data_IF_802947529840
#
_entry.id   IF_802947529840
#
_cell.length_a   1.000
_cell.length_b   1.000
_cell.length_c   1.000
_cell.angle_alpha   90.00
_cell.angle_beta   90.00
_cell.angle_gamma   90.00
#
_symmetry.space_group_name_H-M   'P 1'
#
loop_
_entity.id
_entity.type
_entity.pdbx_description
1 polymer ?
#
# COMPACT_ATOMS: atom_id res chain seq x y z
N UNK A 1 -42.30 -67.04 -37.64
CA UNK A 1 -40.99 -65.79 -37.79
C UNK A 1 -40.51 -65.16 -37.02
N UNK A 2 -39.74 -65.21 -35.91
CA UNK A 2 -39.83 -64.51 -34.59
C UNK A 2 -39.12 -62.96 -34.79
N UNK A 3 -40.52 -61.92 -34.31
CA UNK A 3 -39.81 -60.33 -34.26
C UNK A 3 -38.72 -60.32 -33.03
N UNK A 4 -37.33 -59.82 -33.90
CA UNK A 4 -35.95 -59.48 -32.69
C UNK A 4 -36.76 -57.89 -32.46
N UNK A 5 -36.63 -57.58 -31.21
CA UNK A 5 -36.78 -56.45 -30.54
C UNK A 5 -35.73 -56.21 -30.13
N UNK A 6 -34.75 -55.29 -30.78
CA UNK A 6 -33.15 -54.81 -30.58
C UNK A 6 -33.79 -53.58 -29.14
N UNK A 7 -33.29 -54.10 -28.00
CA UNK A 7 -32.94 -52.90 -26.77
C UNK A 7 -31.78 -51.98 -27.58
N UNK A 8 -31.90 -50.86 -28.18
CA UNK A 8 -30.40 -49.96 -28.04
C UNK A 8 -30.00 -49.72 -26.54
N UNK A 9 -28.68 -49.92 -26.13
CA UNK A 9 -28.11 -49.36 -25.08
C UNK A 9 -27.98 -47.73 -25.14
N UNK A 10 -29.38 -47.17 -24.41
CA UNK A 10 -28.86 -45.66 -23.77
C UNK A 10 -27.15 -45.49 -23.45
N UNK A 11 -26.36 -44.94 -24.12
CA UNK A 11 -25.11 -45.31 -23.71
C UNK A 11 -25.00 -43.36 -23.02
N UNK A 12 -25.22 -43.31 -21.63
CA UNK A 12 -24.91 -41.95 -21.20
C UNK A 12 -23.58 -41.19 -21.84
N UNK A 13 -23.59 -40.24 -22.99
CA UNK A 13 -22.41 -39.92 -22.65
C UNK A 13 -22.08 -38.73 -22.06
N UNK A 14 -21.48 -39.07 -20.88
CA UNK A 14 -20.97 -37.69 -19.75
C UNK A 14 -20.46 -37.53 -20.30
N UNK A 15 -20.46 -35.98 -20.81
CA UNK A 15 -19.50 -34.86 -20.94
C UNK A 15 -18.61 -34.61 -19.88
N UNK A 16 -17.57 -34.81 -19.64
CA UNK A 16 -16.73 -34.13 -19.03
C UNK A 16 -16.60 -32.57 -18.88
N UNK A 17 -17.12 -31.98 -18.99
CA UNK A 17 -16.86 -30.40 -19.05
C UNK A 17 -15.73 -30.21 -17.77
N UNK A 18 -14.51 -30.61 -18.26
CA UNK A 18 -13.29 -30.22 -17.50
C UNK A 18 -13.01 -28.54 -17.57
N UNK A 19 -14.41 -27.83 -16.18
CA UNK A 19 -13.68 -26.67 -16.35
C UNK A 19 -11.69 -26.44 -15.98
N UNK A 20 -11.50 -26.38 -17.29
CA UNK A 20 -10.48 -25.32 -16.81
C UNK A 20 -10.40 -24.36 -16.06
N UNK A 21 -10.13 -24.42 -14.99
CA UNK A 21 -9.95 -22.97 -13.77
C UNK A 21 -9.09 -21.73 -14.71
N UNK A 22 -9.46 -21.30 -15.90
CA UNK A 22 -8.45 -20.27 -15.99
C UNK A 22 -7.89 -19.63 -14.70
N UNK A 23 -6.42 -20.26 -14.36
CA UNK A 23 -5.84 -19.77 -13.00
C UNK A 23 -5.74 -18.39 -13.66
N UNK A 24 -6.07 -17.21 -13.64
CA UNK A 24 -5.83 -15.66 -13.02
C UNK A 24 -5.25 -15.86 -12.15
N UNK A 25 -3.59 -16.83 -12.43
CA UNK A 25 -2.44 -16.16 -11.31
C UNK A 25 -2.05 -15.32 -12.09
N UNK A 26 -2.58 -14.19 -10.94
CA UNK A 26 -2.02 -12.77 -11.38
C UNK A 26 -0.87 -13.00 -10.59
N UNK A 27 0.23 -13.20 -11.01
CA UNK A 27 1.65 -13.33 -11.20
C UNK A 27 2.11 -12.40 -9.65
N UNK A 28 2.16 -12.78 -8.34
CA UNK A 28 2.41 -11.96 -7.92
C UNK A 28 4.14 -12.25 -7.81
N UNK A 29 5.05 -11.51 -8.86
CA UNK A 29 6.14 -11.67 -9.04
C UNK A 29 7.32 -10.91 -8.16
N UNK A 30 6.69 -10.20 -7.41
CA UNK A 30 7.37 -9.73 -5.61
C UNK A 30 7.48 -10.95 -4.85
N UNK A 31 8.49 -11.09 -4.76
CA UNK A 31 9.11 -12.43 -3.44
C UNK A 31 8.53 -11.82 -2.35
N UNK A 32 7.75 -11.86 -1.68
CA UNK A 32 7.42 -12.25 -0.34
C UNK A 32 8.07 -12.48 0.59
N UNK A 33 8.22 -11.50 1.63
CA UNK A 33 8.90 -12.23 2.59
C UNK A 33 8.79 -11.75 4.27
N UNK A 34 7.55 -13.33 5.35
CA UNK A 34 6.95 -13.21 5.87
C UNK A 34 8.16 -13.06 7.15
N UNK A 35 6.96 -12.48 8.16
CA UNK A 35 7.83 -11.58 9.11
C UNK A 35 9.05 -11.30 9.12
N UNK A 36 9.78 -10.76 7.98
CA UNK A 36 10.36 -9.60 7.76
C UNK A 36 11.56 -8.72 8.59
N UNK A 37 10.82 -8.01 9.50
CA UNK A 37 11.36 -7.14 10.61
C UNK A 37 10.04 -6.98 11.65
N UNK A 38 10.66 -7.17 12.62
CA UNK A 38 10.07 -6.40 14.02
C UNK A 38 10.05 -5.06 14.78
N UNK A 39 9.46 -4.64 14.84
CA UNK A 39 9.56 -3.09 15.86
C UNK A 39 9.91 -3.18 17.48
N UNK A 40 10.31 -1.98 18.23
CA UNK A 40 10.23 -2.16 18.89
C UNK A 40 8.85 -2.74 20.34
N UNK A 41 7.64 -2.41 19.49
CA UNK A 41 6.57 -2.73 19.99
C UNK A 41 6.09 -3.83 20.02
N UNK A 42 7.23 -4.84 19.39
CA UNK A 42 6.66 -5.94 18.94
C UNK A 42 5.57 -6.07 17.51
N UNK A 43 5.58 -4.93 17.04
CA UNK A 43 4.69 -5.11 15.51
C UNK A 43 5.42 -5.86 14.23
N UNK A 44 5.02 -7.06 13.95
CA UNK A 44 5.93 -7.40 12.88
C UNK A 44 4.92 -7.53 11.30
N UNK A 45 6.09 -7.13 10.61
CA UNK A 45 5.65 -6.73 9.60
C UNK A 45 5.96 -7.47 8.35
N UNK A 46 4.96 -8.08 7.66
CA UNK A 46 5.82 -8.92 6.33
C UNK A 46 6.70 -7.89 4.98
N UNK A 47 7.55 -8.32 4.30
CA UNK A 47 8.32 -7.69 3.05
C UNK A 47 8.10 -7.92 1.68
N UNK A 48 8.67 -7.36 1.27
CA UNK A 48 8.20 -7.77 -0.79
C UNK A 48 9.63 -7.09 -1.27
N UNK A 49 9.98 -8.23 -1.47
CA UNK A 49 11.79 -7.54 -3.08
C UNK A 49 11.20 -7.07 -4.09
N UNK A 50 11.14 -5.98 -4.65
CA UNK A 50 11.22 -4.90 -5.56
C UNK A 50 12.21 -4.86 -6.60
N UNK A 51 13.02 -5.46 -7.10
CA UNK A 51 14.08 -4.58 -7.99
C UNK A 51 15.07 -5.49 -7.10
N UNK A 52 15.65 -4.62 -6.49
CA UNK A 52 17.04 -4.23 -5.47
C UNK A 52 17.05 -4.11 -4.17
N UNK A 53 15.25 -3.46 -3.90
CA UNK A 53 14.81 -3.12 -2.32
C UNK A 53 13.96 -3.93 -1.87
N UNK A 54 13.63 -4.14 -0.71
CA UNK A 54 12.61 -4.83 -0.02
C UNK A 54 12.21 -3.93 0.88
N UNK A 55 10.87 -3.88 0.50
CA UNK A 55 9.84 -2.87 0.70
C UNK A 55 8.79 -3.25 1.84
N UNK A 56 8.38 -2.56 3.52
CA UNK A 56 7.60 -3.38 4.38
C UNK A 56 6.11 -3.23 3.32
N UNK A 57 5.21 -4.21 3.14
CA UNK A 57 3.57 -4.64 3.33
C UNK A 57 2.63 -3.78 3.63
N UNK A 58 3.08 -3.58 5.23
CA UNK A 58 2.03 -2.70 6.07
C UNK A 58 2.51 -1.47 6.45
N UNK A 59 1.83 -0.21 6.37
CA UNK A 59 2.59 1.05 7.05
C UNK A 59 2.55 0.75 8.38
N UNK A 60 3.97 1.08 8.79
CA UNK A 60 4.47 1.45 10.05
C UNK A 60 3.47 1.82 11.17
N UNK A 61 3.88 1.40 12.68
CA UNK A 61 2.57 1.35 13.68
C UNK A 61 3.26 1.15 14.72
N UNK A 62 4.53 1.78 14.93
CA UNK A 62 5.02 2.00 16.06
C UNK A 62 5.00 3.11 16.81
N UNK A 63 4.89 3.15 18.37
CA UNK A 63 4.54 4.28 19.26
C UNK A 63 5.64 4.64 20.09
N UNK A 64 7.10 4.11 19.27
CA UNK A 64 8.35 4.01 19.91
C UNK A 64 9.52 4.20 18.85
N UNK A 65 10.49 4.63 19.56
CA UNK A 65 11.57 4.78 18.36
C UNK A 65 12.37 3.09 18.86
N UNK A 66 13.27 3.50 17.99
CA UNK A 66 14.26 2.32 17.86
C UNK A 66 15.12 2.11 19.48
N UNK A 67 15.56 3.17 19.98
CA UNK A 67 16.20 3.32 21.12
C UNK A 67 14.97 3.14 22.46
N UNK A 68 13.52 2.49 21.99
CA UNK A 68 12.48 2.30 23.16
C UNK A 68 11.94 3.74 23.57
N UNK A 69 12.37 4.40 23.39
CA UNK A 69 11.64 6.31 23.96
C UNK A 69 10.44 6.71 23.19
N UNK A 70 9.60 6.39 23.80
CA UNK A 70 8.14 6.64 23.71
C UNK A 70 7.81 7.83 22.44
N UNK A 71 6.95 8.10 21.08
CA UNK A 71 6.50 9.16 20.64
C UNK A 71 4.93 9.37 21.21
N UNK A 72 4.68 10.37 21.85
CA UNK A 72 3.69 10.59 21.85
C UNK A 72 2.62 10.96 21.16
N UNK A 73 1.12 10.70 21.46
CA UNK A 73 0.17 10.36 20.41
C UNK A 73 -0.28 12.29 20.62
N UNK A 74 -0.35 12.85 19.24
CA UNK A 74 -0.74 14.02 19.06
C UNK A 74 -2.79 13.42 19.17
N UNK A 75 -2.94 15.02 19.82
CA UNK A 75 -4.75 14.64 19.90
C UNK A 75 -4.93 16.14 18.83
N UNK A 76 -4.34 17.39 18.93
CA UNK A 76 -4.91 18.75 18.66
C UNK A 76 -4.38 18.86 17.32
N UNK A 77 -3.15 19.78 16.97
CA UNK A 77 -2.62 20.12 15.98
C UNK A 77 -1.71 19.06 15.16
N UNK A 78 -0.89 19.33 14.04
CA UNK A 78 -0.08 19.05 14.04
C UNK A 78 0.92 20.29 14.52
N UNK A 79 2.17 19.09 15.44
CA UNK A 79 3.16 19.93 16.15
C UNK A 79 4.07 20.12 15.22
N UNK A 80 4.93 21.46 15.11
CA UNK A 80 5.94 21.37 14.29
C UNK A 80 6.90 21.29 15.17
N UNK A 81 7.17 21.44 16.44
CA UNK A 81 8.46 21.07 17.20
C UNK A 81 8.37 19.41 17.76
N UNK A 82 7.42 19.20 18.24
CA UNK A 82 7.28 17.62 19.11
C UNK A 82 7.32 16.36 18.26
N UNK A 83 8.02 15.54 18.57
CA UNK A 83 7.47 14.60 17.75
C UNK A 83 6.42 13.97 17.69
N UNK A 84 5.09 13.32 16.90
CA UNK A 84 4.06 12.79 17.10
C UNK A 84 3.29 11.79 16.45
N UNK A 85 3.22 11.08 16.87
CA UNK A 85 1.93 9.92 16.37
C UNK A 85 0.62 10.73 16.25
N UNK A 86 -0.11 10.07 15.51
CA UNK A 86 -1.50 10.31 15.03
C UNK A 86 -2.20 9.27 14.82
N UNK A 87 -3.65 9.16 15.64
CA UNK A 87 -4.52 8.04 15.24
C UNK A 87 -5.78 8.39 15.48
N UNK A 88 -6.97 7.71 14.35
CA UNK A 88 -8.34 8.52 14.87
C UNK A 88 -8.79 7.65 15.84
N UNK A 89 -9.97 7.86 16.36
CA UNK A 89 -10.79 7.39 17.36
C UNK A 89 -11.82 6.26 16.91
N UNK A 90 -12.54 5.39 16.93
CA UNK A 90 -13.33 4.52 16.69
C UNK A 90 -14.26 5.29 16.20
N UNK A 91 -14.79 6.78 17.17
CA UNK A 91 -16.14 7.21 17.03
C UNK A 91 -15.28 8.23 16.03
N UNK A 92 -14.67 8.68 15.65
CA UNK A 92 -14.58 9.51 14.17
C UNK A 92 -14.21 8.76 13.02
N UNK A 93 -13.58 7.77 13.54
CA UNK A 93 -13.85 6.92 12.10
C UNK A 93 -13.59 5.36 12.66
N UNK A 94 -14.97 5.13 12.07
CA UNK A 94 -15.49 3.37 12.07
C UNK A 94 -14.52 2.46 11.41
N UNK A 95 -14.00 2.79 9.99
CA UNK A 95 -13.79 2.07 9.18
C UNK A 95 -12.51 2.24 8.85
N UNK A 96 -11.35 2.79 10.33
CA UNK A 96 -9.83 2.83 10.60
C UNK A 96 -9.77 1.78 11.42
N UNK A 97 -8.76 0.73 11.04
CA UNK A 97 -8.09 0.02 11.74
C UNK A 97 -6.75 -0.38 11.52
N UNK A 98 -5.99 -0.32 12.82
CA UNK A 98 -4.50 0.45 12.99
C UNK A 98 -3.74 -1.09 12.26
N UNK A 99 -3.94 -2.06 11.89
CA UNK A 99 -3.34 -2.99 11.94
C UNK A 99 -3.38 -2.90 10.35
N UNK A 100 -4.42 -2.58 9.70
CA UNK A 100 -4.92 -2.08 8.30
C UNK A 100 -3.92 -0.55 7.58
N UNK A 101 -4.01 -0.06 8.53
CA UNK A 101 -3.60 1.71 8.08
C UNK A 101 -2.24 2.03 8.65
N UNK A 102 -1.61 1.70 9.64
CA UNK A 102 -0.89 1.99 10.46
C UNK A 102 -1.03 3.31 11.04
N UNK A 103 0.20 3.41 11.69
CA UNK A 103 -0.63 5.37 12.19
C UNK A 103 0.06 6.41 11.62
N UNK A 104 0.48 7.67 11.51
CA UNK A 104 -0.02 8.95 11.00
C UNK A 104 1.27 9.65 11.74
N UNK A 105 2.51 9.68 10.86
CA UNK A 105 3.53 10.75 11.76
C UNK A 105 3.78 11.93 11.28
N UNK A 106 3.88 12.89 12.25
CA UNK A 106 4.40 14.45 11.70
C UNK A 106 5.66 14.22 11.50
N UNK A 107 6.16 15.20 9.89
CA UNK A 107 7.86 15.23 10.58
C UNK A 107 8.92 15.17 11.43
N UNK A 108 8.44 15.77 12.65
CA UNK A 108 9.25 15.81 13.70
C UNK A 108 9.49 14.30 13.97
N UNK A 109 8.46 13.22 14.20
CA UNK A 109 8.70 12.03 14.10
C UNK A 109 9.28 11.32 12.86
N UNK A 110 9.06 11.19 11.97
CA UNK A 110 9.94 11.38 10.84
C UNK A 110 11.60 11.43 10.95
N UNK A 111 12.22 12.75 11.26
CA UNK A 111 12.84 13.40 10.91
C UNK A 111 13.16 13.13 12.37
N UNK A 112 13.89 12.00 13.00
CA UNK A 112 14.49 12.27 14.33
C UNK A 112 15.86 11.11 14.42
N UNK A 113 16.62 11.32 14.81
CA UNK A 113 17.69 10.99 15.22
C UNK A 113 17.32 9.40 15.44
N UNK A 114 16.50 9.14 15.88
CA UNK A 114 16.64 8.03 17.18
C UNK A 114 16.42 6.72 16.09
N UNK A 115 15.64 7.31 15.24
CA UNK A 115 15.14 6.08 14.15
C UNK A 115 13.80 5.94 14.04
N UNK A 116 13.25 5.91 13.25
CA UNK A 116 11.49 5.89 13.43
C UNK A 116 11.41 4.32 13.02
N UNK A 117 11.49 3.93 11.69
CA UNK A 117 11.76 2.30 11.10
C UNK A 117 12.63 1.53 12.27
N UNK A 118 12.57 0.19 12.12
CA UNK A 118 13.08 -0.87 12.93
C UNK A 118 14.58 -0.87 12.37
N UNK A 119 15.67 -1.12 13.46
CA UNK A 119 16.63 -1.63 13.13
C UNK A 119 17.23 -2.19 11.76
N UNK A 120 17.87 -1.81 10.96
CA UNK A 120 18.33 -2.19 9.45
C UNK A 120 17.07 -1.96 8.61
N UNK A 121 16.27 -1.03 8.97
CA UNK A 121 15.40 -0.56 8.02
C UNK A 121 15.56 1.41 7.86
N UNK A 122 14.53 1.98 7.00
CA UNK A 122 14.90 3.43 7.00
C UNK A 122 13.62 3.90 6.58
N UNK A 123 13.49 5.29 6.65
CA UNK A 123 11.87 6.03 5.67
C UNK A 123 12.66 6.14 4.49
N UNK A 124 12.05 6.21 3.47
CA UNK A 124 12.56 5.72 2.50
C UNK A 124 12.88 7.17 1.73
N UNK A 125 13.84 7.27 1.20
CA UNK A 125 14.16 8.66 0.22
C UNK A 125 13.78 8.46 -1.34
N UNK A 126 13.43 10.06 -1.70
CA UNK A 126 12.91 10.57 -2.59
C UNK A 126 13.68 9.53 -3.97
N UNK A 127 14.93 9.41 -4.11
CA UNK A 127 15.47 8.46 -4.72
C UNK A 127 15.06 7.14 -4.86
N UNK A 128 14.82 6.34 -3.50
CA UNK A 128 14.27 5.10 -3.10
C UNK A 128 12.99 4.51 -3.94
N UNK A 129 12.32 5.80 -3.26
CA UNK A 129 10.54 5.69 -4.32
C UNK A 129 11.10 5.65 -5.80
N UNK A 130 12.29 6.51 -6.43
CA UNK A 130 12.16 6.38 -7.92
C UNK A 130 12.84 5.62 -8.46
N UNK A 131 13.03 4.68 -7.50
CA UNK A 131 14.22 3.26 -7.84
C UNK A 131 13.00 2.32 -8.13
N UNK A 132 11.78 2.22 -6.76
CA UNK A 132 10.95 1.70 -7.28
C UNK A 132 9.79 1.65 -8.29
N UNK A 133 9.61 2.79 -8.58
CA UNK A 133 8.96 3.12 -9.22
C UNK A 133 9.68 2.78 -10.80
N UNK A 134 10.52 3.09 -11.11
CA UNK A 134 11.57 2.89 -12.34
C UNK A 134 11.31 1.16 -12.39
N UNK A 135 11.93 0.77 -11.75
CA UNK A 135 11.73 -1.23 -11.27
C UNK A 135 10.45 -1.57 -11.89
N UNK A 136 8.91 -0.94 -10.71
CA UNK A 136 7.77 -1.51 -11.28
C UNK A 136 7.67 -0.77 -12.68
N UNK A 137 7.82 -0.10 -13.27
CA UNK A 137 7.25 0.51 -14.54
C UNK A 137 8.10 -0.46 -16.21
N UNK A 138 8.95 -0.57 -15.56
CA UNK A 138 10.12 -1.85 -16.26
C UNK A 138 9.23 -2.68 -16.64
N UNK A 139 8.77 -3.01 -15.71
CA UNK A 139 7.57 -4.70 -16.12
C UNK A 139 6.46 -4.68 -16.65
N UNK A 140 6.01 -5.27 -17.63
CA UNK A 140 5.21 -5.30 -18.54
C UNK A 140 3.65 -5.64 -17.46
N UNK A 141 4.51 -6.58 -16.59
CA UNK A 141 3.06 -7.17 -15.95
C UNK A 141 2.33 -6.56 -15.30
N UNK A 142 3.11 -5.23 -14.62
CA UNK A 142 2.71 -4.05 -14.00
C UNK A 142 2.34 -2.99 -14.19
N UNK A 143 1.89 -2.68 -15.77
CA UNK A 143 2.07 -1.55 -16.15
C UNK A 143 1.00 -1.07 -16.60
N UNK A 144 -0.55 -0.48 -16.19
CA UNK A 144 -1.57 -0.82 -17.46
C UNK A 144 -1.34 0.39 -18.36
N UNK A 145 -1.79 -0.68 -19.19
CA UNK A 145 -1.94 0.20 -20.80
C UNK A 145 -0.50 0.48 -21.54
N UNK A 146 -0.50 1.67 -22.21
CA UNK A 146 0.77 1.58 -22.71
C UNK A 146 2.06 3.08 -22.37
N UNK A 147 1.68 3.51 -21.01
CA UNK A 147 2.73 4.12 -20.36
C UNK A 147 3.17 3.49 -19.31
N UNK A 148 4.56 3.76 -18.98
CA UNK A 148 5.59 3.17 -18.28
C UNK A 148 5.02 3.56 -16.63
N UNK A 149 4.02 5.20 -16.63
CA UNK A 149 4.04 5.44 -15.46
C UNK A 149 2.92 4.83 -14.60
N UNK A 150 2.12 4.41 -15.25
CA UNK A 150 0.45 3.63 -15.12
C UNK A 150 0.63 2.42 -14.37
N UNK A 151 1.56 2.68 -13.32
CA UNK A 151 1.62 1.85 -12.01
C UNK A 151 1.20 1.61 -10.60
N UNK A 152 -0.11 2.77 -10.18
CA UNK A 152 -0.63 2.75 -9.26
C UNK A 152 -1.51 1.34 -9.03
N UNK A 153 -2.33 0.95 -9.73
CA UNK A 153 -2.51 -0.38 -9.68
C UNK A 153 -1.89 -1.15 -9.15
N UNK A 154 -0.76 -1.38 -9.65
CA UNK A 154 0.13 -2.53 -9.15
C UNK A 154 0.48 -2.93 -7.61
N UNK A 155 0.87 -1.62 -6.91
CA UNK A 155 1.17 -0.98 -6.21
C UNK A 155 0.40 -1.03 -4.60
N UNK A 156 -0.98 -1.02 -5.27
CA UNK A 156 -2.18 -0.28 -4.52
C UNK A 156 -2.76 -1.70 -4.17
N UNK A 157 -2.99 -1.21 -2.58
CA UNK A 157 -4.04 -2.72 -1.84
C UNK A 157 -5.17 -2.97 -2.94
N UNK A 158 -6.22 -3.97 -2.31
CA UNK A 158 -7.15 -4.50 -2.85
C UNK A 158 -8.07 -4.20 -2.36
N UNK A 159 -8.07 -3.54 -1.02
CA UNK A 159 -9.00 -3.06 0.02
C UNK A 159 -9.24 -1.38 0.10
N UNK A 160 -10.67 -0.94 0.75
CA UNK A 160 -10.06 0.16 1.24
C UNK A 160 -10.47 1.68 0.42
N UNK A 161 -9.89 1.08 -0.65
CA UNK A 161 -10.19 2.79 -1.90
C UNK A 161 -11.89 2.73 -2.47
N UNK A 162 -12.08 4.02 -2.16
CA UNK A 162 -13.53 4.72 -2.87
C UNK A 162 -13.57 4.34 -4.69
N UNK A 163 -14.79 4.51 -4.98
CA UNK A 163 -15.09 3.72 -6.43
C UNK A 163 -14.64 5.21 -7.38
N UNK A 164 -13.80 5.40 -8.49
CA UNK A 164 -13.12 6.50 -9.50
C UNK A 164 -14.63 6.70 -9.42
N UNK A 165 -15.10 8.03 -10.05
CA UNK A 165 -15.92 8.60 -10.93
C UNK A 165 -16.08 8.55 -12.39
N UNK A 166 -14.96 7.73 -12.97
CA UNK A 166 -14.41 7.61 -14.51
C UNK A 166 -14.71 6.31 -14.64
N UNK A 167 -14.78 5.42 -15.47
CA UNK A 167 -14.79 4.25 -16.16
C UNK A 167 -13.35 3.94 -16.73
N UNK A 168 -12.54 4.75 -16.10
CA UNK A 168 -11.16 4.61 -16.45
C UNK A 168 -10.30 3.23 -15.50
N UNK A 169 -10.42 2.48 -16.26
CA UNK A 169 -10.39 0.97 -16.01
C UNK A 169 -8.48 1.13 -14.95
N UNK A 170 -7.85 1.51 -15.56
CA UNK A 170 -6.65 2.10 -15.05
C UNK A 170 -6.49 2.99 -13.81
N UNK A 171 -7.75 3.47 -13.14
CA UNK A 171 -8.07 4.24 -12.27
C UNK A 171 -7.75 3.29 -10.98
N UNK A 172 -7.11 3.24 -10.16
CA UNK A 172 -6.82 2.65 -8.90
C UNK A 172 -8.28 2.17 -8.05
N UNK A 173 -8.96 2.90 -7.97
CA UNK A 173 -10.42 2.89 -7.29
C UNK A 173 -11.14 1.99 -8.14
N UNK A 174 -11.07 1.39 -9.70
CA UNK A 174 -12.13 1.01 -10.18
C UNK A 174 -11.54 -0.61 -10.56
N UNK A 175 -12.65 -1.26 -10.16
CA UNK A 175 -12.41 -3.00 -9.48
C UNK A 175 -10.55 -3.32 -9.02
N UNK A 176 -11.00 -3.20 -7.72
CA UNK A 176 -9.58 -3.00 -6.66
C UNK A 176 -9.29 -4.16 -6.57
N UNK A 177 -9.84 -5.87 -7.09
CA UNK A 177 -9.18 -6.69 -7.03
C UNK A 177 -8.14 -7.05 -7.70
N UNK A 178 -8.22 -6.68 -8.46
CA UNK A 178 -7.09 -6.79 -9.51
C UNK A 178 -5.83 -5.64 -9.63
N UNK A 179 -5.99 -4.63 -8.50
CA UNK A 179 -4.66 -4.20 -7.76
C UNK A 179 -3.69 -4.99 -7.14
N UNK A 180 -2.27 -4.51 -6.44
CA UNK A 180 -1.55 -5.41 -6.13
C UNK A 180 -0.81 -6.36 -5.91
N UNK A 181 -0.46 -6.37 -7.39
CA UNK A 181 0.29 -7.12 -8.69
C UNK A 181 1.60 -7.25 -7.78
N UNK A 182 2.47 -6.26 -7.47
CA UNK A 182 3.55 -6.29 -6.81
C UNK A 182 3.40 -6.90 -5.45
N UNK A 183 2.70 -6.85 -4.40
CA UNK A 183 2.46 -7.16 -3.08
C UNK A 183 2.78 -5.98 -2.23
N UNK A 184 3.02 -4.81 -3.09
CA UNK A 184 3.72 -3.68 -1.75
C UNK A 184 2.42 -2.89 -1.00
N UNK A 185 1.27 -3.31 -1.45
CA UNK A 185 -0.20 -2.97 -0.50
C UNK A 185 -0.45 -1.66 -0.07
N UNK A 186 -0.21 -0.94 -0.89
CA UNK A 186 -0.54 0.57 -0.78
C UNK A 186 -1.85 1.02 -0.21
N UNK A 187 -2.45 1.55 1.18
CA UNK A 187 -3.86 1.35 1.73
C UNK A 187 -4.34 2.90 1.79
N UNK A 188 -5.06 3.30 1.32
CA UNK A 188 -5.54 4.55 1.35
C UNK A 188 -5.82 5.10 2.59
N UNK A 189 -5.13 5.18 3.62
CA UNK A 189 -5.16 5.43 5.30
C UNK A 189 -5.88 7.30 4.89
N UNK A 190 -5.21 8.13 3.83
CA UNK A 190 -5.22 9.26 3.63
C UNK A 190 -4.58 10.18 4.91
N UNK A 191 -4.69 11.24 5.79
CA UNK A 191 -3.82 11.95 6.36
C UNK A 191 -4.46 13.14 7.76
N UNK A 192 -3.90 13.28 8.26
CA UNK A 192 -4.32 14.19 9.35
C UNK A 192 -3.82 15.55 9.07
N UNK A 193 -4.43 16.49 9.22
CA UNK A 193 -3.97 17.98 9.26
C UNK A 193 -4.94 18.61 9.55
N UNK A 194 -5.04 19.71 10.73
CA UNK A 194 -5.64 20.85 10.85
C UNK A 194 -6.99 20.48 11.31
N UNK A 195 -6.98 19.46 12.64
CA UNK A 195 -7.76 18.66 13.42
C UNK A 195 -8.89 18.17 12.87
N UNK A 196 -8.40 17.47 11.55
CA UNK A 196 -9.29 16.80 10.20
C UNK A 196 -8.45 15.92 9.71
N UNK A 197 -9.16 14.65 9.73
CA UNK A 197 -8.88 13.55 9.21
C UNK A 197 -9.54 13.28 7.08
N UNK A 198 -8.89 13.61 6.40
CA UNK A 198 -8.69 13.67 5.38
C UNK A 198 -8.89 12.61 4.07
N UNK A 199 -9.04 12.38 3.05
CA UNK A 199 -8.92 11.38 1.80
C UNK A 199 -8.49 9.87 2.52
N UNK A 200 -9.15 9.40 3.44
CA UNK A 200 -9.47 7.99 3.71
C UNK A 200 -10.20 7.68 2.15
N UNK A 201 -10.13 6.67 2.30
CA UNK A 201 -10.19 5.73 1.00
C UNK A 201 -9.98 6.63 -0.34
N UNK A 202 -9.45 7.67 -0.17
CA UNK A 202 -9.27 8.06 -1.65
C UNK A 202 -7.39 8.36 -1.80
N UNK A 203 -6.76 8.08 -0.47
CA UNK A 203 -5.58 8.32 -1.04
C UNK A 203 -4.79 8.00 -0.14
N UNK A 204 -3.75 7.15 -0.90
CA UNK A 204 -2.33 6.46 -0.01
C UNK A 204 -1.40 7.88 0.00
N UNK A 205 -0.83 8.16 1.52
CA UNK A 205 0.19 9.29 1.29
C UNK A 205 1.04 8.69 2.35
N UNK A 206 2.73 8.78 1.53
CA UNK A 206 3.92 8.25 2.44
C UNK A 206 4.94 9.46 2.35
N UNK A 207 5.60 9.47 3.68
CA UNK A 207 6.66 10.22 3.91
C UNK A 207 7.89 9.36 2.84
N UNK A 208 8.63 10.60 2.36
CA UNK A 208 9.70 10.31 2.00
C UNK A 208 10.55 11.03 3.38
N UNK A 209 12.28 10.41 3.72
CA UNK A 209 13.05 10.95 4.37
C UNK A 209 13.71 12.54 3.18
N UNK A 210 13.41 13.07 2.02
CA UNK A 210 13.99 13.76 1.44
C UNK A 210 13.44 15.09 1.89
N UNK A 211 13.71 16.10 1.72
CA UNK A 211 13.62 17.28 2.45
C UNK A 211 13.55 18.23 0.86
N UNK A 212 12.24 18.98 0.46
CA UNK A 212 12.33 19.22 -0.97
C UNK A 212 12.47 20.85 -0.46
N UNK A 213 12.22 21.76 0.61
CA UNK A 213 12.27 22.78 0.96
C UNK A 213 12.48 22.98 2.31
N UNK A 214 12.83 24.45 2.99
CA UNK A 214 12.94 24.56 4.03
C UNK A 214 11.68 24.08 5.09
N UNK A 215 10.32 24.23 4.81
CA UNK A 215 9.54 23.23 4.99
C UNK A 215 8.66 22.31 4.52
N UNK A 216 9.09 21.96 3.56
CA UNK A 216 8.56 20.81 2.83
C UNK A 216 9.36 19.58 2.30
N UNK A 217 8.99 18.50 2.46
CA UNK A 217 9.42 16.96 1.69
C UNK A 217 8.79 16.56 0.85
N UNK A 218 9.18 15.73 -0.19
CA UNK A 218 8.82 15.34 -1.25
C UNK A 218 7.79 13.98 -0.41
N UNK A 219 6.98 13.71 -1.04
CA UNK A 219 5.82 12.69 -0.92
C UNK A 219 5.40 11.64 -1.81
N UNK A 220 4.97 10.95 -1.44
CA UNK A 220 4.18 9.90 -2.82
C UNK A 220 2.69 9.73 -2.17
N UNK A 221 1.93 9.89 -3.54
CA UNK A 221 0.46 9.80 -3.37
C UNK A 221 -0.09 8.43 -4.68
N UNK A 222 -0.79 7.50 -4.22
CA UNK A 222 -1.65 6.58 -4.90
C UNK A 222 -2.94 7.57 -4.86
N UNK A 223 -3.80 7.52 -5.45
CA UNK A 223 -5.30 8.26 -5.50
C UNK A 223 -5.68 7.40 -6.43
N UNK A 224 -7.06 7.09 -5.96
CA UNK A 224 -8.31 6.58 -6.47
C UNK A 224 -8.86 6.43 -8.07
N UNK A 225 -8.76 7.69 -8.50
CA UNK A 225 -8.99 8.23 -9.69
C UNK A 225 -7.75 8.43 -10.37
N UNK A 226 -6.45 8.09 -9.90
CA UNK A 226 -5.39 7.97 -10.73
C UNK A 226 -4.81 6.72 -11.37
N UNK A 227 -4.25 6.40 -12.50
CA UNK A 227 -3.53 5.25 -12.51
C UNK A 227 -1.96 5.20 -11.93
N UNK A 228 -1.48 6.59 -11.87
CA UNK A 228 -0.08 7.15 -11.68
C UNK A 228 0.58 6.95 -10.17
N UNK A 229 1.53 6.94 -9.50
CA UNK A 229 2.05 7.37 -8.32
C UNK A 229 2.32 8.68 -8.18
N UNK A 230 1.85 9.76 -8.02
CA UNK A 230 2.39 10.84 -7.83
C UNK A 230 3.35 10.98 -7.29
N UNK A 231 4.21 12.57 -6.86
CA UNK A 231 5.44 12.65 -6.52
C UNK A 231 5.25 14.08 -6.25
N UNK A 232 4.56 14.34 -5.44
CA UNK A 232 4.37 15.68 -5.05
C UNK A 232 5.17 16.19 -3.50
N UNK A 233 4.73 17.89 -3.09
CA UNK A 233 5.55 18.35 -1.95
C UNK A 233 4.42 18.99 -1.31
N UNK A 234 4.88 18.39 0.05
CA UNK A 234 3.49 18.70 1.24
C UNK A 234 4.25 19.39 2.18
N UNK A 235 3.99 20.40 2.68
CA UNK A 235 4.55 21.48 3.64
C UNK A 235 4.32 20.06 5.57
N UNK A 236 5.23 20.59 6.30
CA UNK A 236 5.20 19.68 7.46
C UNK A 236 4.25 19.69 8.17
N UNK A 237 3.20 20.38 8.29
CA UNK A 237 1.52 20.93 8.60
C UNK A 237 1.05 19.42 8.81
N UNK A 238 1.14 18.47 8.51
CA UNK A 238 0.31 16.94 7.96
C UNK A 238 1.28 16.09 8.47
N UNK A 239 0.20 15.31 9.28
CA UNK A 239 0.38 13.70 9.42
C UNK A 239 0.34 12.50 8.39
N UNK A 240 1.08 11.61 7.90
CA UNK A 240 1.18 10.39 7.16
C UNK A 240 1.33 9.24 7.40
N UNK A 241 1.15 8.21 6.56
CA UNK A 241 2.01 6.77 6.78
C UNK A 241 3.24 6.97 6.47
N UNK A 242 3.86 5.86 7.22
CA UNK A 242 5.42 5.61 6.51
C UNK A 242 5.54 4.25 6.02
N UNK A 243 6.18 4.27 5.13
CA UNK A 243 6.70 2.58 4.61
C UNK A 243 8.14 2.67 4.12
N UNK A 244 8.52 1.73 5.70
CA UNK A 244 10.08 1.61 5.76
C UNK A 244 10.63 0.17 4.80
N UNK A 245 11.81 1.08 3.85
CA UNK A 245 12.41 0.09 2.95
C UNK A 245 13.97 -0.47 3.90
N UNK A 246 14.71 -1.72 3.72
CA UNK A 246 15.31 -2.15 4.12
C UNK A 246 16.36 -1.61 3.97
N UNK A 247 17.35 -1.40 4.30
CA UNK A 247 19.15 -1.02 4.27
C UNK A 247 19.71 -1.79 3.35
#
# INVERSE_FOLDING_TARGET
>A
MKKHFYLIPLTALLLVITFSACDHGGGQNGKIIRNAVTDVDGNKYDAVKLGDQVWMQTNLRTKHYRDGSAIEQGTDNISAHDPLFYQPTTQEFAAYDEKTHGLYYNWKAVDNEKGLCPEGWHVPSDAEWTQLEEYVGSQSDYVYGDDNRYIGKALASTVGWNEAPSYHEGHVGNNPDANNATGFSAVPAGKFQDHSWGSFGATAYFWTATSNSFNSSWDRWVHYDSPLVLRLSSNYNVAKSVRCVKD
#
